data_IF_090576941937
#
_entry.id   IF_090576941937
#
_cell.length_a   1.000
_cell.length_b   1.000
_cell.length_c   1.000
_cell.angle_alpha   90.00
_cell.angle_beta   90.00
_cell.angle_gamma   90.00
#
_symmetry.space_group_name_H-M   'P 1'
#
loop_
_entity.id
_entity.type
_entity.pdbx_description
1 polymer ?
#
# COMPACT_ATOMS: atom_id res chain seq x y z
N UNK A 1 -24.85 -3.58 25.52
CA UNK A 1 -23.80 -3.96 24.73
C UNK A 1 -23.03 -5.47 24.81
N UNK A 2 -23.04 -6.39 23.49
CA UNK A 2 -22.30 -7.32 24.24
C UNK A 2 -20.91 -7.23 23.60
N UNK A 3 -19.95 -7.91 24.56
CA UNK A 3 -18.50 -7.37 23.98
C UNK A 3 -17.77 -9.15 24.13
N UNK A 4 -17.33 -8.77 23.42
CA UNK A 4 -16.67 -10.57 23.77
C UNK A 4 -14.78 -10.03 23.46
N UNK A 5 -13.96 -10.70 24.61
CA UNK A 5 -12.05 -10.57 25.03
C UNK A 5 -11.96 -11.46 24.24
N UNK A 6 -11.17 -11.82 23.05
CA UNK A 6 -10.07 -12.53 22.53
C UNK A 6 -8.70 -12.28 23.30
N UNK A 7 -8.25 -13.16 23.27
CA UNK A 7 -7.00 -13.62 23.96
C UNK A 7 -5.87 -14.53 23.30
N UNK A 8 -4.85 -14.17 22.55
CA UNK A 8 -3.51 -14.67 21.63
C UNK A 8 -2.54 -15.10 22.92
N UNK A 9 -2.23 -16.34 22.91
CA UNK A 9 -0.75 -16.26 23.77
C UNK A 9 -0.55 -17.37 22.94
N UNK A 10 1.34 -17.55 23.11
CA UNK A 10 2.38 -18.57 22.81
C UNK A 10 2.52 -19.28 24.19
N UNK A 11 2.18 -21.08 23.92
CA UNK A 11 2.81 -21.53 25.11
C UNK A 11 3.53 -22.80 24.64
N UNK A 12 4.77 -23.11 24.82
CA UNK A 12 6.01 -23.87 24.14
C UNK A 12 5.90 -24.10 22.77
N UNK A 13 5.84 -22.37 22.03
CA UNK A 13 5.99 -22.28 20.46
C UNK A 13 4.67 -22.62 19.16
N UNK A 14 3.49 -23.15 20.60
CA UNK A 14 1.86 -23.00 19.88
C UNK A 14 0.90 -21.57 20.18
N UNK A 15 0.50 -21.10 19.41
CA UNK A 15 -0.57 -20.38 19.64
C UNK A 15 -1.70 -20.66 19.95
N UNK A 16 -2.00 -20.14 21.37
CA UNK A 16 -3.34 -20.68 21.61
C UNK A 16 -4.38 -19.41 21.63
N UNK A 17 -5.13 -19.59 21.18
CA UNK A 17 -6.54 -18.54 21.46
C UNK A 17 -7.99 -18.36 22.35
N UNK A 18 -8.19 -18.08 23.30
CA UNK A 18 -9.06 -18.31 23.93
C UNK A 18 -10.49 -17.00 24.06
N UNK A 19 -11.64 -17.39 24.25
CA UNK A 19 -12.67 -16.16 24.39
C UNK A 19 -13.52 -16.18 25.29
N UNK A 20 -13.94 -14.64 25.93
CA UNK A 20 -14.27 -14.89 27.11
C UNK A 20 -15.74 -13.48 26.19
N UNK A 21 -17.06 -13.88 26.66
CA UNK A 21 -18.11 -13.11 26.67
C UNK A 21 -17.64 -12.17 27.92
N UNK A 22 -17.74 -11.16 27.72
CA UNK A 22 -18.01 -9.88 28.50
C UNK A 22 -19.29 -9.58 28.70
N UNK A 23 -19.55 -8.84 29.90
CA UNK A 23 -21.31 -8.21 30.42
C UNK A 23 -20.65 -7.01 30.89
N UNK A 24 -21.62 -6.31 30.78
CA UNK A 24 -21.17 -4.94 31.13
C UNK A 24 -21.23 -5.05 32.71
N UNK A 25 -19.98 -4.23 32.89
CA UNK A 25 -20.24 -4.32 35.32
C UNK A 25 -20.68 -3.23 35.59
N UNK A 26 -22.26 -3.60 36.51
CA UNK A 26 -22.93 -2.42 36.86
C UNK A 26 -21.80 -1.16 38.03
N UNK A 27 -21.64 -0.59 37.37
CA UNK A 27 -20.54 0.55 38.39
C UNK A 27 -20.81 0.29 39.79
N UNK A 28 -21.82 0.66 40.33
CA UNK A 28 -22.13 0.13 41.48
C UNK A 28 -22.09 -0.77 42.37
N UNK A 29 -21.39 -1.60 41.81
CA UNK A 29 -21.39 -3.28 42.81
C UNK A 29 -19.58 -3.20 42.31
N UNK A 30 -18.77 -2.44 42.17
CA UNK A 30 -17.01 -2.65 41.81
C UNK A 30 -17.19 -1.82 42.53
N UNK A 31 -16.44 -3.28 43.77
CA UNK A 31 -15.99 -2.84 44.69
C UNK A 31 -13.95 -3.15 44.59
N UNK A 32 -13.84 -2.82 43.31
CA UNK A 32 -12.16 -3.09 43.54
C UNK A 32 -11.83 -2.13 41.89
N UNK A 33 -11.45 -1.29 42.76
CA UNK A 33 -10.47 -0.22 41.58
C UNK A 33 -9.33 -0.66 41.09
N UNK A 34 -9.55 -1.78 40.20
CA UNK A 34 -7.90 -1.76 39.41
C UNK A 34 -8.15 -1.07 38.20
N UNK A 35 -7.87 0.36 38.56
CA UNK A 35 -8.08 1.38 37.14
C UNK A 35 -7.07 0.98 35.76
N UNK A 36 -6.25 -0.02 35.89
CA UNK A 36 -5.51 -0.63 34.49
C UNK A 36 -6.00 -1.76 34.10
N UNK A 37 -7.20 -2.04 34.34
CA UNK A 37 -8.24 -2.93 33.79
C UNK A 37 -9.10 -2.49 33.55
N UNK A 38 -9.77 -1.37 33.29
CA UNK A 38 -10.48 -0.50 33.03
C UNK A 38 -10.71 -0.09 31.06
N UNK A 39 -11.60 -0.66 30.71
CA UNK A 39 -12.05 0.16 28.87
C UNK A 39 -12.78 0.70 29.53
N UNK A 40 -13.54 2.42 29.05
CA UNK A 40 -14.16 2.99 28.92
C UNK A 40 -14.47 2.77 27.33
N UNK A 41 -16.03 2.59 27.26
CA UNK A 41 -16.89 3.15 25.89
C UNK A 41 -17.44 4.20 25.93
N UNK A 42 -17.52 4.94 24.92
CA UNK A 42 -18.34 6.10 24.77
C UNK A 42 -18.48 6.20 23.21
N UNK A 43 -20.09 5.37 23.17
CA UNK A 43 -20.64 5.38 21.88
C UNK A 43 -21.25 6.42 21.75
N UNK A 44 -21.56 7.79 22.45
CA UNK A 44 -21.72 8.77 22.13
C UNK A 44 -21.30 9.98 20.84
N UNK A 45 -19.44 9.78 21.47
CA UNK A 45 -18.56 10.65 20.36
C UNK A 45 -18.17 9.53 19.41
N UNK A 46 -18.74 10.09 18.68
CA UNK A 46 -18.14 9.47 16.80
C UNK A 46 -16.60 10.39 16.18
N UNK A 47 -16.08 9.55 15.86
CA UNK A 47 -14.60 10.15 14.99
C UNK A 47 -14.93 9.80 13.65
N UNK A 48 -13.76 9.73 12.67
CA UNK A 48 -14.18 9.46 11.60
C UNK A 48 -14.33 7.98 10.99
N UNK A 49 -15.37 7.84 10.10
CA UNK A 49 -15.45 6.23 9.64
C UNK A 49 -14.22 5.74 9.25
N UNK A 50 -14.19 4.48 9.81
CA UNK A 50 -13.69 3.46 9.34
C UNK A 50 -13.75 2.89 8.07
N UNK A 51 -13.32 2.74 6.97
CA UNK A 51 -14.14 2.62 5.67
C UNK A 51 -13.69 1.28 5.46
N UNK A 52 -12.63 0.57 5.71
CA UNK A 52 -12.03 -0.93 5.95
C UNK A 52 -10.44 -1.11 5.54
N UNK A 53 -10.35 -2.49 5.76
CA UNK A 53 -8.85 -3.12 5.08
C UNK A 53 -8.80 -3.57 4.51
N UNK A 54 -7.49 -3.98 3.60
CA UNK A 54 -7.05 -4.19 2.34
C UNK A 54 -5.76 -4.57 2.70
N UNK A 55 -5.23 -5.47 1.17
CA UNK A 55 -3.74 -5.77 1.23
C UNK A 55 -3.36 -5.65 -0.53
N UNK A 56 -2.00 -5.99 -1.10
CA UNK A 56 -1.59 -5.51 -2.21
C UNK A 56 -1.83 -6.94 -2.95
N UNK A 57 -2.54 -7.13 -4.51
CA UNK A 57 -2.25 -7.94 -5.09
C UNK A 57 -1.57 -7.91 -6.15
N UNK A 58 0.06 -8.25 -5.72
CA UNK A 58 0.94 -8.42 -6.54
C UNK A 58 1.49 -9.15 -7.95
N UNK A 59 1.70 -9.30 -8.93
CA UNK A 59 2.04 -10.26 -9.31
C UNK A 59 2.72 -11.29 -8.86
N UNK A 60 3.32 -11.52 -7.86
CA UNK A 60 4.18 -12.23 -6.53
C UNK A 60 3.09 -12.88 -6.28
N UNK A 61 2.67 -12.16 -5.23
CA UNK A 61 0.93 -12.72 -4.41
C UNK A 61 0.01 -13.36 -5.65
N UNK A 62 -0.48 -13.15 -7.05
CA UNK A 62 -1.18 -13.58 -7.94
C UNK A 62 -0.25 -14.75 -8.04
N UNK A 63 0.77 -15.01 -8.51
CA UNK A 63 1.47 -16.27 -9.26
C UNK A 63 1.43 -17.03 -7.84
N UNK A 64 1.87 -16.81 -7.09
CA UNK A 64 1.78 -18.14 -5.80
C UNK A 64 0.44 -18.50 -5.81
N UNK A 65 -0.84 -17.59 -5.44
CA UNK A 65 -2.12 -18.07 -5.28
C UNK A 65 -2.55 -19.04 -6.44
N UNK A 66 -1.79 -18.69 -7.78
CA UNK A 66 -2.21 -19.61 -8.91
C UNK A 66 -1.45 -20.97 -9.20
N UNK A 67 -0.33 -21.47 -8.08
CA UNK A 67 0.59 -22.28 -8.21
C UNK A 67 -0.10 -23.17 -7.43
N UNK A 68 -1.16 -22.72 -6.43
CA UNK A 68 -1.74 -23.85 -5.47
C UNK A 68 -2.40 -24.80 -6.23
N UNK A 69 -3.29 -25.41 -5.71
CA UNK A 69 -4.20 -26.66 -6.12
C UNK A 69 -5.51 -25.82 -5.79
N UNK A 70 -6.73 -26.03 -6.65
CA UNK A 70 -7.87 -25.54 -6.47
C UNK A 70 -8.66 -25.35 -4.83
N UNK A 71 -8.64 -26.64 -4.39
CA UNK A 71 -9.07 -25.96 -2.56
C UNK A 71 -8.26 -24.94 -1.71
N UNK A 72 -7.02 -25.24 -1.87
CA UNK A 72 -6.08 -24.78 -1.30
C UNK A 72 -5.84 -23.37 -1.67
N UNK A 73 -6.32 -22.92 -2.66
CA UNK A 73 -6.60 -21.37 -3.70
C UNK A 73 -7.57 -21.06 -2.95
N UNK A 74 -8.63 -22.07 -3.31
CA UNK A 74 -10.37 -21.26 -2.77
C UNK A 74 -10.15 -20.76 -1.38
N UNK A 75 -9.52 -21.86 -0.62
CA UNK A 75 -9.40 -21.38 0.85
C UNK A 75 -8.72 -20.35 1.46
N UNK A 76 -7.11 -19.82 0.83
CA UNK A 76 -6.74 -18.70 0.55
C UNK A 76 -7.61 -17.55 0.47
N UNK A 77 -8.11 -17.21 -0.65
CA UNK A 77 -9.09 -16.48 -0.79
C UNK A 77 -10.26 -16.07 -0.13
N UNK A 78 -10.97 -17.26 0.67
CA UNK A 78 -12.05 -17.04 1.63
C UNK A 78 -11.39 -16.58 2.89
N UNK A 79 -10.27 -17.19 3.45
CA UNK A 79 -9.07 -16.37 4.37
C UNK A 79 -9.16 -15.05 4.04
N UNK A 80 -9.21 -14.61 2.90
CA UNK A 80 -8.62 -12.93 2.82
C UNK A 80 -9.82 -12.38 2.34
N UNK A 81 -10.76 -12.74 1.88
CA UNK A 81 -11.97 -12.13 1.24
C UNK A 81 -13.29 -12.38 1.72
N UNK A 82 -13.18 -13.54 2.40
CA UNK A 82 -14.45 -13.98 2.80
C UNK A 82 -15.18 -13.19 3.64
N UNK A 83 -16.13 -13.86 4.25
CA UNK A 83 -17.43 -13.24 5.58
C UNK A 83 -16.83 -13.40 6.84
N UNK A 84 -16.23 -14.55 6.65
CA UNK A 84 -15.48 -15.28 8.05
C UNK A 84 -14.46 -15.34 8.26
N UNK A 85 -13.61 -14.18 7.14
CA UNK A 85 -11.97 -14.43 6.91
C UNK A 85 -11.55 -12.85 7.35
N UNK A 86 -11.03 -12.36 6.60
CA UNK A 86 -10.18 -10.97 6.81
C UNK A 86 -11.19 -9.71 6.50
N UNK A 87 -11.92 -10.20 5.57
CA UNK A 87 -13.19 -9.24 5.00
C UNK A 87 -12.20 -7.98 4.10
N UNK A 88 -11.06 -8.43 3.71
CA UNK A 88 -10.53 -7.29 2.84
C UNK A 88 -11.47 -6.95 1.72
N UNK A 89 -11.33 -5.32 1.65
CA UNK A 89 -12.19 -4.35 0.88
C UNK A 89 -11.30 -3.84 -0.02
N UNK A 90 -10.32 -3.89 0.23
CA UNK A 90 -9.28 -2.64 -0.68
C UNK A 90 -8.09 -3.86 -1.16
N UNK A 91 -7.99 -3.42 -2.37
CA UNK A 91 -7.07 -4.01 -3.34
C UNK A 91 -5.77 -3.21 -3.81
N UNK A 92 -4.67 -3.43 -3.41
CA UNK A 92 -3.84 -2.20 -4.19
C UNK A 92 -3.37 -3.05 -5.64
N UNK A 93 -2.75 -2.46 -6.60
CA UNK A 93 -2.60 -3.08 -7.58
C UNK A 93 -1.80 -2.53 -8.44
N UNK A 94 -0.13 -2.82 -8.65
CA UNK A 94 0.42 -1.68 -9.46
C UNK A 94 0.19 -1.85 -10.40
N UNK A 95 1.18 -0.73 -11.23
CA UNK A 95 0.54 -0.40 -12.54
C UNK A 95 1.89 -0.62 -13.40
N UNK A 96 2.17 -1.28 -14.38
CA UNK A 96 3.15 -1.89 -14.38
C UNK A 96 4.02 -2.92 -13.15
N UNK A 97 5.18 -3.39 -13.32
CA UNK A 97 6.17 -4.02 -12.41
C UNK A 97 6.64 -3.13 -11.58
N UNK A 98 6.27 -3.87 -10.18
CA UNK A 98 7.27 -3.47 -9.13
C UNK A 98 8.19 -4.10 -8.27
N UNK A 99 8.51 -4.22 -7.19
CA UNK A 99 9.51 -5.22 -6.88
C UNK A 99 9.19 -5.82 -6.46
N UNK A 100 7.77 -7.01 -6.35
CA UNK A 100 6.91 -8.14 -6.59
C UNK A 100 6.83 -8.43 -7.52
N UNK A 101 6.83 -7.99 -8.90
CA UNK A 101 7.08 -8.60 -9.71
C UNK A 101 7.97 -9.98 -10.24
N UNK A 102 7.19 -10.78 -11.06
CA UNK A 102 8.22 -11.57 -11.55
C UNK A 102 9.52 -11.39 -12.31
N UNK A 103 9.59 -10.53 -12.94
CA UNK A 103 10.39 -9.66 -13.58
C UNK A 103 10.00 -8.21 -13.78
N UNK A 104 10.91 -7.40 -14.16
CA UNK A 104 10.47 -6.03 -14.36
C UNK A 104 9.61 -6.25 -16.34
N UNK A 105 8.59 -5.10 -16.22
CA UNK A 105 8.36 -5.40 -17.39
C UNK A 105 6.87 -3.86 -17.18
N UNK A 106 6.86 -3.21 -18.58
CA UNK A 106 6.14 -2.29 -18.89
C UNK A 106 5.00 -2.59 -20.21
N UNK A 107 3.69 -1.74 -19.82
CA UNK A 107 2.73 -2.21 -20.85
C UNK A 107 2.86 -2.34 -22.32
N UNK A 108 3.64 -1.16 -22.59
CA UNK A 108 4.52 -0.83 -24.23
C UNK A 108 6.19 -0.74 -24.03
N UNK A 109 6.38 -2.10 -24.97
CA UNK A 109 7.86 -2.33 -24.76
C UNK A 109 8.37 -1.39 -25.52
N UNK A 110 8.05 -0.05 -26.17
CA UNK A 110 8.85 0.77 -26.79
C UNK A 110 8.27 2.06 -26.80
N UNK A 111 7.91 2.81 -26.18
CA UNK A 111 6.52 3.80 -25.72
C UNK A 111 7.40 4.86 -26.34
N UNK A 112 8.77 4.89 -26.72
CA UNK A 112 9.47 6.37 -27.91
C UNK A 112 9.05 5.93 -29.47
N UNK A 113 9.20 4.71 -29.75
CA UNK A 113 8.81 4.16 -30.83
C UNK A 113 7.53 4.35 -31.56
N UNK A 114 6.57 4.16 -29.86
CA UNK A 114 5.01 3.90 -30.18
C UNK A 114 4.29 4.86 -29.32
N UNK A 115 4.46 6.48 -29.67
CA UNK A 115 4.17 7.66 -28.83
C UNK A 115 2.41 7.43 -28.50
N UNK A 116 1.79 6.96 -29.67
CA UNK A 116 -0.13 6.80 -29.71
C UNK A 116 -0.12 5.44 -28.68
N UNK A 117 0.92 4.32 -28.44
CA UNK A 117 1.02 3.71 -27.17
C UNK A 117 -0.19 2.64 -27.56
N UNK A 118 0.22 2.18 -29.37
CA UNK A 118 -0.69 1.48 -29.80
C UNK A 118 -0.72 0.55 -29.58
N UNK A 119 0.61 -0.27 -29.22
CA UNK A 119 0.91 -1.93 -28.74
C UNK A 119 0.90 -1.55 -27.61
N UNK A 120 0.30 -0.84 -26.48
CA UNK A 120 -0.22 -0.98 -25.25
C UNK A 120 -1.65 -2.24 -25.00
N UNK A 121 -0.85 -3.16 -23.95
CA UNK A 121 -1.52 -4.48 -23.57
C UNK A 121 -1.49 -4.65 -22.24
N UNK A 122 -2.26 -5.00 -21.41
CA UNK A 122 -2.21 -6.04 -20.36
C UNK A 122 -1.85 -7.37 -19.82
N UNK A 123 -1.80 -8.32 -21.47
CA UNK A 123 -1.55 -9.50 -21.42
C UNK A 123 -0.82 -10.25 -20.34
N UNK A 124 0.00 -9.47 -19.80
CA UNK A 124 0.86 -9.84 -18.54
C UNK A 124 -0.06 -9.89 -17.43
N UNK A 125 -1.00 -8.80 -16.69
CA UNK A 125 -1.46 -8.79 -15.48
C UNK A 125 -2.83 -10.25 -16.02
N UNK A 126 -3.20 -10.56 -17.36
CA UNK A 126 -4.47 -11.36 -17.33
C UNK A 126 -3.75 -12.57 -17.43
N UNK A 127 -2.30 -13.22 -16.93
CA UNK A 127 -1.84 -13.90 -16.78
C UNK A 127 -2.08 -14.63 -15.06
N UNK A 128 -1.86 -13.78 -14.11
CA UNK A 128 -1.87 -13.72 -13.02
C UNK A 128 -3.00 -12.84 -12.17
N UNK A 129 -2.96 -11.33 -12.00
CA UNK A 129 -3.63 -10.52 -11.58
C UNK A 129 -4.96 -10.36 -11.81
N UNK A 130 -5.58 -10.41 -12.73
CA UNK A 130 -6.81 -10.33 -13.22
C UNK A 130 -7.63 -11.85 -12.85
N UNK A 131 -6.88 -13.05 -13.00
CA UNK A 131 -7.50 -13.90 -12.77
C UNK A 131 -8.01 -14.12 -11.11
N UNK A 132 -7.20 -13.96 -10.35
CA UNK A 132 -6.89 -13.70 -8.94
C UNK A 132 -8.01 -12.59 -8.29
N UNK A 133 -8.05 -11.43 -9.17
CA UNK A 133 -9.15 -10.73 -8.47
C UNK A 133 -10.55 -10.63 -9.19
N UNK A 134 -10.65 -11.52 -9.88
CA UNK A 134 -12.12 -11.89 -10.58
C UNK A 134 -12.45 -13.10 -9.38
N UNK A 135 -11.66 -13.77 -8.75
CA UNK A 135 -11.67 -14.69 -7.83
C UNK A 135 -12.41 -13.79 -6.43
N UNK A 136 -11.66 -12.83 -6.43
CA UNK A 136 -11.51 -12.28 -5.03
C UNK A 136 -13.07 -11.58 -5.00
N UNK A 137 -13.35 -10.81 -5.98
CA UNK A 137 -14.44 -10.54 -6.14
C UNK A 137 -15.91 -11.15 -6.27
N UNK A 138 -15.64 -12.53 -6.97
CA UNK A 138 -16.86 -13.56 -6.55
C UNK A 138 -17.13 -13.83 -4.74
N UNK A 139 -15.92 -13.80 -4.45
CA UNK A 139 -15.74 -14.83 -2.69
C UNK A 139 -16.37 -13.99 -2.33
N UNK A 140 -16.41 -12.49 -2.25
CA UNK A 140 -16.02 -11.27 -1.31
C UNK A 140 -17.41 -10.97 -1.03
N UNK A 141 -18.06 -10.76 0.33
CA UNK A 141 -19.61 -10.36 0.74
C UNK A 141 -19.65 -8.99 0.76
N UNK A 142 -18.73 -7.86 0.20
CA UNK A 142 -19.14 -6.33 0.16
C UNK A 142 -18.57 -6.27 -1.13
N UNK A 143 -18.28 -4.75 -1.59
CA UNK A 143 -18.28 -4.56 -3.19
C UNK A 143 -16.33 -4.05 -2.40
N UNK A 144 -15.70 -5.07 -3.36
CA UNK A 144 -14.45 -4.51 -3.69
C UNK A 144 -13.72 -3.38 -4.04
N UNK A 145 -13.08 -2.69 -3.48
CA UNK A 145 -12.25 -1.09 -4.17
C UNK A 145 -10.77 -1.22 -4.33
N UNK A 146 -10.53 -1.16 -5.87
CA UNK A 146 -9.33 -1.58 -6.64
C UNK A 146 -8.08 -0.13 -6.45
N UNK A 147 -7.21 0.18 -5.99
CA UNK A 147 -6.02 1.33 -5.45
C UNK A 147 -5.22 0.94 -6.80
N UNK A 148 -5.02 1.87 -8.03
CA UNK A 148 -3.82 1.33 -8.83
C UNK A 148 -3.05 2.36 -8.25
N UNK A 149 -1.79 1.94 -8.42
CA UNK A 149 -0.41 2.12 -8.27
C UNK A 149 0.62 2.24 -9.12
N UNK A 150 1.10 3.23 -9.83
CA UNK A 150 2.82 3.51 -10.27
C UNK A 150 3.76 3.16 -9.94
N UNK A 151 4.69 2.22 -9.90
CA UNK A 151 5.95 2.92 -9.38
C UNK A 151 7.03 3.51 -10.26
N UNK A 152 6.52 3.38 -11.50
CA UNK A 152 7.94 4.21 -12.28
C UNK A 152 7.26 4.24 -13.99
N UNK A 153 7.22 5.40 -14.61
CA UNK A 153 7.03 5.24 -15.81
C UNK A 153 8.34 4.42 -16.74
N UNK A 154 7.45 4.13 -18.02
CA UNK A 154 8.98 3.29 -18.65
C UNK A 154 10.41 4.03 -18.75
N UNK A 155 11.21 3.27 -18.37
CA UNK A 155 12.60 4.06 -18.18
C UNK A 155 12.93 4.91 -19.27
N UNK A 156 12.58 4.61 -20.40
CA UNK A 156 13.02 4.92 -21.99
C UNK A 156 12.83 7.01 -21.94
N UNK A 157 11.13 7.25 -20.55
CA UNK A 157 11.22 8.55 -20.95
C UNK A 157 11.61 9.12 -19.81
N UNK A 158 12.65 8.42 -18.84
CA UNK A 158 12.91 9.13 -17.59
C UNK A 158 14.01 9.55 -17.69
N UNK A 159 14.82 10.45 -16.61
CA UNK A 159 16.23 10.70 -16.42
C UNK A 159 16.70 9.52 -16.24
N UNK A 160 18.27 9.67 -16.43
CA UNK A 160 19.41 8.53 -16.34
C UNK A 160 19.28 8.44 -14.45
N UNK A 161 19.11 7.32 -13.80
CA UNK A 161 19.43 7.34 -12.28
C UNK A 161 20.60 8.02 -12.41
N UNK A 162 20.23 9.12 -11.27
CA UNK A 162 21.76 9.32 -10.34
C UNK A 162 21.80 8.36 -9.69
N UNK A 163 21.67 7.28 -9.16
CA UNK A 163 22.12 6.42 -8.31
C UNK A 163 23.40 5.67 -8.52
N UNK A 164 23.82 5.54 -9.55
CA UNK A 164 24.76 5.06 -10.24
C UNK A 164 26.04 4.79 -9.81
N UNK A 165 26.38 5.81 -8.62
CA UNK A 165 27.52 5.88 -7.24
C UNK A 165 26.71 5.42 -6.24
N UNK A 166 25.47 5.48 -5.53
CA UNK A 166 25.26 4.83 -4.41
C UNK A 166 24.37 4.35 -4.46
N UNK A 167 24.10 3.30 -5.53
CA UNK A 167 24.04 1.82 -5.31
C UNK A 167 24.77 0.71 -5.05
N UNK A 168 25.77 1.02 -5.16
CA UNK A 168 27.00 -0.14 -4.49
C UNK A 168 26.61 -0.12 -3.24
N UNK A 169 26.83 1.48 -2.13
CA UNK A 169 26.45 1.63 -1.15
C UNK A 169 25.07 1.04 -0.66
N UNK A 170 23.90 1.01 -1.11
CA UNK A 170 22.49 0.57 -1.06
C UNK A 170 22.50 -1.08 -1.27
N UNK A 171 23.67 -1.73 -2.27
CA UNK A 171 23.55 -3.11 -2.31
C UNK A 171 24.35 -3.43 -1.30
N UNK A 172 25.54 -2.67 -0.68
CA UNK A 172 26.01 -3.17 0.07
C UNK A 172 25.54 -3.10 1.36
N UNK A 173 24.74 -2.23 1.92
CA UNK A 173 23.79 -2.34 2.88
C UNK A 173 22.88 -3.43 2.54
N UNK A 174 21.93 -3.64 2.16
CA UNK A 174 20.92 -5.07 1.96
C UNK A 174 21.83 -6.44 1.54
N UNK A 175 22.75 -6.11 1.66
CA UNK A 175 23.93 -7.67 1.84
C UNK A 175 23.63 -8.29 0.47
N UNK A 176 23.07 -7.37 -0.60
CA UNK A 176 23.35 -7.84 -1.54
C UNK A 176 24.53 -7.59 -3.19
N UNK A 177 24.83 -8.58 -4.14
CA UNK A 177 25.93 -8.48 -5.09
C UNK A 177 25.34 -7.19 -5.56
N UNK A 178 26.56 -6.19 -5.97
CA UNK A 178 26.51 -5.05 -6.43
C UNK A 178 26.70 -5.11 -8.03
N UNK A 179 26.08 -5.29 -8.92
CA UNK A 179 26.42 -5.49 -10.16
C UNK A 179 27.14 -5.15 -11.07
N UNK A 180 28.27 -5.26 -11.68
CA UNK A 180 29.30 -4.79 -12.10
C UNK A 180 28.76 -3.50 -13.63
N UNK A 181 27.85 -3.67 -14.40
CA UNK A 181 26.94 -2.87 -14.61
C UNK A 181 25.61 -2.68 -14.18
N UNK A 182 24.68 -1.72 -14.11
CA UNK A 182 23.54 -1.80 -13.71
C UNK A 182 22.82 -0.85 -15.23
N UNK A 183 22.10 -1.99 -15.80
CA UNK A 183 21.50 -1.53 -16.94
C UNK A 183 20.23 -0.56 -16.71
N UNK A 184 19.99 0.27 -17.75
CA UNK A 184 19.45 1.33 -17.58
C UNK A 184 17.83 0.56 -17.30
N UNK A 185 17.32 0.85 -16.55
CA UNK A 185 15.76 0.85 -16.07
C UNK A 185 14.88 1.01 -15.66
N UNK A 186 14.00 1.04 -14.83
CA UNK A 186 12.78 1.18 -14.54
C UNK A 186 13.23 1.87 -12.74
N UNK A 187 14.40 1.98 -12.28
CA UNK A 187 15.26 2.54 -11.26
C UNK A 187 15.16 3.87 -10.91
N UNK A 188 14.73 4.60 -9.83
CA UNK A 188 15.37 6.07 -9.63
C UNK A 188 14.77 6.60 -11.01
N UNK A 189 15.25 8.02 -11.26
CA UNK A 189 15.61 8.85 -11.79
C UNK A 189 14.48 9.58 -12.01
N UNK A 190 13.46 10.28 -12.78
CA UNK A 190 12.76 11.33 -12.74
C UNK A 190 12.03 11.42 -14.26
N UNK A 191 11.25 11.37 -14.49
CA UNK A 191 10.30 11.32 -15.71
C UNK A 191 10.15 13.00 -16.40
N UNK A 192 10.87 12.68 -17.58
CA UNK A 192 11.12 13.95 -18.50
C UNK A 192 9.65 14.83 -18.27
N UNK A 193 9.92 15.97 -18.38
CA UNK A 193 8.57 17.47 -18.78
C UNK A 193 8.07 16.58 -19.86
N UNK A 194 8.17 16.67 -21.12
CA UNK A 194 8.14 16.41 -22.57
C UNK A 194 7.41 15.05 -22.51
N UNK A 195 7.31 14.11 -21.44
CA UNK A 195 6.53 12.97 -21.23
C UNK A 195 5.23 13.04 -20.50
N UNK A 196 4.98 14.06 -19.66
CA UNK A 196 4.01 14.10 -18.49
C UNK A 196 2.91 13.56 -19.42
N UNK A 197 2.43 14.51 -20.44
CA UNK A 197 1.25 14.23 -21.37
C UNK A 197 1.18 12.37 -21.90
N UNK A 198 2.22 12.38 -22.07
CA UNK A 198 2.22 10.32 -22.45
C UNK A 198 2.38 9.45 -21.30
N UNK A 199 2.96 10.22 -20.52
CA UNK A 199 2.67 9.36 -19.33
C UNK A 199 0.95 9.35 -18.75
N UNK A 200 0.75 10.38 -18.70
CA UNK A 200 -0.74 10.35 -18.36
C UNK A 200 -2.02 9.60 -18.89
N UNK A 201 -1.63 10.07 -20.57
CA UNK A 201 -2.44 8.98 -21.52
C UNK A 201 -2.24 7.45 -21.57
N UNK A 202 -0.97 6.78 -21.09
CA UNK A 202 -0.60 5.70 -20.49
C UNK A 202 -1.51 5.21 -19.59
N UNK A 203 -1.57 5.85 -18.36
CA UNK A 203 -1.76 5.91 -16.96
C UNK A 203 -3.73 5.59 -17.19
N UNK A 204 -4.13 6.27 -17.91
CA UNK A 204 -5.93 6.42 -18.15
C UNK A 204 -6.02 5.19 -19.27
N UNK A 205 -5.06 4.58 -19.92
CA UNK A 205 -5.31 3.44 -20.69
C UNK A 205 -5.29 2.17 -19.89
N UNK A 206 -4.72 2.19 -18.83
CA UNK A 206 -4.09 0.85 -17.77
C UNK A 206 -5.11 1.22 -17.01
N UNK A 207 -6.45 2.23 -16.65
CA UNK A 207 -7.09 2.36 -15.51
C UNK A 207 -8.30 1.88 -16.78
N UNK A 208 -8.37 2.20 -18.19
CA UNK A 208 -9.43 1.94 -19.17
C UNK A 208 -9.94 0.14 -19.65
N UNK A 209 -8.19 -0.01 -19.24
CA UNK A 209 -7.85 -1.64 -19.37
C UNK A 209 -8.59 -2.36 -18.29
N UNK A 210 -8.75 -1.93 -17.49
CA UNK A 210 -9.06 -2.46 -16.05
C UNK A 210 -10.39 -2.57 -15.73
N UNK A 211 -10.95 -1.48 -16.08
CA UNK A 211 -12.54 -1.46 -15.98
C UNK A 211 -13.19 -2.39 -16.59
N UNK A 212 -12.49 -2.38 -18.44
CA UNK A 212 -13.13 -3.45 -19.14
C UNK A 212 -12.74 -4.79 -19.12
N UNK A 213 -12.23 -4.99 -18.13
CA UNK A 213 -11.93 -6.27 -17.74
C UNK A 213 -12.93 -6.34 -16.48
N UNK A 214 -13.58 -5.45 -16.26
CA UNK A 214 -14.87 -5.46 -14.80
C UNK A 214 -14.13 -5.45 -13.56
N UNK A 215 -13.01 -5.06 -12.90
CA UNK A 215 -12.50 -4.59 -12.35
C UNK A 215 -13.05 -3.09 -11.67
N UNK A 216 -13.59 -3.28 -10.57
CA UNK A 216 -14.01 -2.09 -9.67
C UNK A 216 -12.51 -0.81 -9.04
N UNK A 217 -12.00 -0.47 -10.73
CA UNK A 217 -11.04 0.46 -9.71
C UNK A 217 -11.55 1.83 -9.56
N UNK A 218 -11.45 2.02 -8.10
CA UNK A 218 -12.17 3.05 -7.71
C UNK A 218 -10.94 4.07 -7.18
N UNK A 219 -9.86 4.29 -6.77
CA UNK A 219 -8.38 4.40 -6.48
C UNK A 219 -7.15 4.75 -7.18
N UNK A 220 -6.23 6.11 -7.76
CA UNK A 220 -5.34 6.11 -8.35
C UNK A 220 -4.23 6.64 -7.28
N UNK A 221 -3.39 5.95 -6.87
CA UNK A 221 -2.31 6.88 -6.35
C UNK A 221 -1.63 7.61 -7.44
N UNK A 222 -1.18 9.09 -7.71
CA UNK A 222 -0.37 9.41 -8.42
C UNK A 222 1.02 9.11 -8.55
N UNK A 223 1.65 8.28 -7.38
CA UNK A 223 3.04 7.54 -7.88
C UNK A 223 2.92 7.31 -6.16
N UNK A 224 3.92 5.50 -6.72
CA UNK A 224 4.03 4.76 -5.50
C UNK A 224 5.08 5.81 -4.95
N UNK A 225 6.01 6.13 -3.47
CA UNK A 225 6.78 6.67 -2.90
C UNK A 225 7.67 7.45 -3.54
N UNK A 226 7.20 9.06 -3.64
CA UNK A 226 7.72 10.12 -4.71
C UNK A 226 8.86 10.65 -4.22
N UNK A 227 9.62 10.11 -3.15
CA UNK A 227 10.46 10.24 -3.25
C UNK A 227 11.60 9.30 -3.09
N UNK A 228 11.13 8.50 -3.14
CA UNK A 228 12.27 6.88 -3.68
C UNK A 228 12.77 6.94 -4.55
N UNK A 229 14.65 6.83 -4.18
CA UNK A 229 15.13 6.57 -5.66
C UNK A 229 15.72 4.69 -5.21
N UNK A 230 15.18 4.02 -5.37
CA UNK A 230 15.89 2.34 -4.79
C UNK A 230 16.07 1.66 -6.15
N UNK A 231 16.84 0.24 -5.64
CA UNK A 231 16.82 -0.74 -6.64
C UNK A 231 16.29 -1.17 -7.09
N UNK A 232 14.85 -0.86 -7.10
CA UNK A 232 14.00 -1.66 -7.94
C UNK A 232 13.10 -0.35 -8.56
N UNK A 233 11.44 -0.60 -9.50
CA UNK A 233 11.31 0.26 -10.12
C UNK A 233 10.54 1.46 -9.41
N UNK A 234 10.88 2.35 -9.21
CA UNK A 234 10.61 4.08 -8.43
C UNK A 234 10.88 5.13 -9.60
N UNK A 235 10.70 6.22 -8.93
CA UNK A 235 10.28 7.04 -10.08
C UNK A 235 10.54 8.78 -9.11
N UNK A 236 11.32 9.34 -9.01
CA UNK A 236 11.47 10.46 -8.00
C UNK A 236 10.52 12.02 -8.75
N UNK A 237 9.72 12.51 -7.81
CA UNK A 237 8.75 13.33 -8.48
C UNK A 237 9.40 14.50 -7.09
N UNK A 238 9.16 16.22 -7.26
CA UNK A 238 9.55 16.97 -6.41
C UNK A 238 8.06 17.41 -6.60
N UNK A 239 7.60 18.24 -4.98
CA UNK A 239 6.16 18.41 -5.01
C UNK A 239 5.32 19.15 -6.34
N UNK A 240 6.43 19.97 -6.64
CA UNK A 240 5.90 20.77 -7.85
C UNK A 240 5.85 20.19 -9.28
N UNK A 241 6.68 19.70 -8.88
CA UNK A 241 6.33 18.27 -10.53
C UNK A 241 5.20 17.62 -10.02
N UNK A 242 5.11 17.00 -9.26
CA UNK A 242 3.64 16.56 -8.45
C UNK A 242 2.24 16.99 -8.97
N UNK A 243 2.62 18.39 -8.65
CA UNK A 243 1.47 19.32 -8.44
C UNK A 243 1.35 19.28 -10.21
N UNK A 244 2.31 19.73 -11.05
CA UNK A 244 2.14 20.05 -12.51
C UNK A 244 1.59 19.24 -13.01
N UNK A 245 2.31 17.98 -12.92
CA UNK A 245 1.17 16.55 -13.64
C UNK A 245 0.09 15.97 -13.45
N UNK A 246 -0.28 16.44 -12.15
CA UNK A 246 -1.09 16.12 -11.62
C UNK A 246 -2.34 17.40 -12.32
N UNK A 247 -2.19 18.40 -12.04
CA UNK A 247 -3.00 19.31 -12.81
C UNK A 247 -3.64 19.52 -13.95
N UNK A 248 -2.55 19.31 -14.73
CA UNK A 248 -1.73 20.43 -16.13
C UNK A 248 -1.73 18.90 -17.17
N UNK A 249 -1.83 17.64 -17.05
CA UNK A 249 -1.70 16.52 -17.52
C UNK A 249 -3.01 14.97 -16.97
N UNK A 250 -2.72 15.07 -15.75
CA UNK A 250 -3.44 13.64 -15.92
C UNK A 250 -4.70 13.71 -15.22
N UNK A 251 -5.32 14.74 -14.32
CA UNK A 251 -6.67 15.00 -14.40
C UNK A 251 -7.01 15.50 -15.62
N UNK A 252 -6.73 16.08 -16.27
CA UNK A 252 -7.69 16.98 -17.33
C UNK A 252 -7.66 15.27 -18.63
N UNK A 253 -6.39 14.63 -18.68
CA UNK A 253 -6.89 13.41 -19.73
C UNK A 253 -8.03 12.13 -19.08
N UNK A 254 -7.69 12.25 -17.43
CA UNK A 254 -9.11 11.31 -16.70
C UNK A 254 -10.15 11.72 -16.98
N UNK A 255 -10.15 13.21 -17.31
CA UNK A 255 -11.70 13.92 -17.44
C UNK A 255 -11.91 13.45 -18.33
N UNK A 256 -11.06 13.73 -19.37
CA UNK A 256 -11.78 13.46 -20.87
C UNK A 256 -11.98 12.26 -21.21
N UNK A 257 -11.76 10.96 -20.59
CA UNK A 257 -11.84 9.78 -20.44
C UNK A 257 -13.18 9.60 -19.82
N UNK A 258 -13.66 10.09 -18.82
CA UNK A 258 -14.86 10.00 -17.99
C UNK A 258 -14.51 9.59 -16.71
N UNK A 259 -13.44 9.43 -15.87
CA UNK A 259 -13.32 8.72 -15.26
C UNK A 259 -12.99 9.66 -13.86
N UNK A 260 -13.18 10.70 -13.74
CA UNK A 260 -12.73 11.80 -12.43
C UNK A 260 -14.53 11.31 -11.59
N UNK A 261 -15.35 10.95 -11.47
CA UNK A 261 -16.73 10.88 -11.13
C UNK A 261 -16.21 9.68 -10.86
N UNK A 262 -15.73 8.75 -10.75
CA UNK A 262 -15.40 6.93 -10.82
C UNK A 262 -14.44 6.62 -10.12
N UNK A 263 -13.28 7.68 -10.28
CA UNK A 263 -11.81 6.96 -9.28
C UNK A 263 -11.01 8.54 -8.98
N UNK A 264 -10.56 8.21 -7.41
CA UNK A 264 -10.14 8.98 -6.73
C UNK A 264 -8.65 9.28 -6.55
N UNK A 265 -8.27 10.45 -6.77
CA UNK A 265 -6.80 10.32 -6.98
C UNK A 265 -6.18 10.58 -5.57
N UNK A 266 -5.36 10.12 -5.45
CA UNK A 266 -4.19 10.19 -3.93
C UNK A 266 -3.32 10.62 -4.20
N UNK A 267 -3.06 11.18 -3.18
CA UNK A 267 -1.41 11.94 -3.90
C UNK A 267 -0.65 11.45 -2.45
N UNK A 268 1.27 12.14 -2.43
CA UNK A 268 2.02 11.77 -1.59
C UNK A 268 2.57 9.67 -1.78
N UNK A 269 1.61 9.16 -1.12
CA UNK A 269 1.80 7.31 -1.04
C UNK A 269 3.56 7.09 -0.86
N UNK A 270 4.07 7.75 0.17
CA UNK A 270 4.85 7.67 0.67
C UNK A 270 5.12 8.01 2.31
N UNK A 271 6.18 7.19 2.93
CA UNK A 271 6.38 7.71 4.51
C UNK A 271 6.06 8.76 5.09
N UNK A 272 5.31 9.01 6.15
CA UNK A 272 4.43 9.79 7.16
C UNK A 272 5.61 10.75 7.38
N UNK A 273 6.78 10.52 7.73
CA UNK A 273 7.76 11.57 8.21
C UNK A 273 7.74 13.37 7.35
N UNK A 274 7.57 13.31 5.61
CA UNK A 274 7.60 13.82 4.82
C UNK A 274 6.61 14.28 4.16
N UNK A 275 5.47 13.93 4.70
CA UNK A 275 4.13 14.17 3.84
C UNK A 275 3.51 15.80 4.08
N UNK A 276 3.73 16.23 5.24
CA UNK A 276 3.36 17.61 4.94
C UNK A 276 4.14 18.96 4.17
N UNK A 277 5.10 18.83 3.58
CA UNK A 277 5.71 19.39 3.00
C UNK A 277 5.08 18.72 1.66
N UNK A 278 5.02 17.71 1.23
CA UNK A 278 4.46 17.26 0.03
C UNK A 278 3.13 17.48 -0.01
N UNK A 279 2.22 17.57 0.87
CA UNK A 279 0.93 17.48 0.84
C UNK A 279 0.41 18.85 1.02
N UNK A 280 1.58 20.16 1.26
CA UNK A 280 1.13 21.17 1.53
C UNK A 280 1.33 21.99 -0.33
N UNK A 281 2.13 21.20 -0.82
CA UNK A 281 2.52 22.33 -1.80
C UNK A 281 1.63 21.41 -3.28
N UNK A 282 1.44 20.36 -3.03
CA UNK A 282 0.08 19.93 -3.78
C UNK A 282 -1.03 19.85 -3.65
N UNK A 283 -1.67 20.15 -2.56
CA UNK A 283 -3.25 20.90 -2.22
C UNK A 283 -3.34 22.28 -2.05
N UNK A 284 -3.95 23.01 -3.11
CA UNK A 284 -3.95 24.43 -3.02
C UNK A 284 -5.32 24.70 -3.73
N UNK A 285 -5.62 25.86 -3.56
CA UNK A 285 -7.18 26.17 -4.56
C UNK A 285 -7.38 25.73 -5.96
N UNK A 286 -6.29 24.91 -6.58
CA UNK A 286 -6.06 24.94 -8.03
C UNK A 286 -6.18 23.60 -7.87
N UNK A 287 -6.16 22.65 -7.13
CA UNK A 287 -6.22 21.21 -6.72
C UNK A 287 -6.48 20.33 -6.03
N UNK A 288 -7.54 21.24 -5.19
CA UNK A 288 -8.31 20.75 -4.23
C UNK A 288 -9.29 19.64 -4.59
N UNK A 289 -10.07 19.90 -5.51
CA UNK A 289 -11.38 19.14 -5.62
C UNK A 289 -10.63 18.21 -6.91
N UNK A 290 -9.73 18.12 -7.14
CA UNK A 290 -8.70 17.12 -7.94
C UNK A 290 -8.35 15.86 -7.19
N UNK A 291 -8.46 15.97 -5.66
CA UNK A 291 -7.43 15.23 -4.69
C UNK A 291 -8.70 14.68 -4.21
N UNK A 292 -8.74 13.23 -3.88
CA UNK A 292 -10.06 12.60 -3.50
C UNK A 292 -9.49 11.84 -1.82
N UNK A 293 -7.88 12.23 -1.89
CA UNK A 293 -7.29 11.69 -0.10
C UNK A 293 -5.78 12.04 -0.23
N UNK A 294 -5.37 11.28 0.63
CA UNK A 294 -3.76 11.25 0.75
C UNK A 294 -3.47 9.49 1.18
N UNK A 295 -2.96 9.20 0.81
CA UNK A 295 -2.18 7.65 0.90
C UNK A 295 -0.48 8.06 1.58
N UNK A 296 -0.29 7.10 2.41
CA UNK A 296 0.94 7.02 3.44
C UNK A 296 1.81 5.74 3.36
N UNK A 297 2.70 5.62 3.96
CA UNK A 297 3.09 4.45 4.12
C UNK A 297 4.36 4.52 5.78
N UNK A 298 4.15 3.48 6.65
CA UNK A 298 4.92 3.29 7.50
C UNK A 298 6.25 3.05 8.04
N UNK A 299 7.07 3.12 7.07
CA UNK A 299 8.67 2.30 7.13
C UNK A 299 9.35 3.51 7.74
N UNK A 300 9.23 4.39 8.38
CA UNK A 300 10.22 5.59 8.54
C UNK A 300 9.73 6.21 9.76
N UNK A 301 8.92 5.20 10.73
CA UNK A 301 8.37 5.12 12.24
C UNK A 301 7.29 5.97 12.21
N UNK A 302 6.56 6.27 13.59
CA UNK A 302 5.60 6.75 13.93
C UNK A 302 4.47 8.10 13.50
N UNK A 303 5.53 9.31 13.38
CA UNK A 303 5.27 10.27 12.62
C UNK A 303 3.59 10.22 12.71
N UNK A 304 2.80 10.14 13.55
CA UNK A 304 1.21 10.00 13.56
C UNK A 304 0.85 11.23 13.62
N UNK A 305 1.31 12.44 14.10
CA UNK A 305 1.01 13.52 14.18
C UNK A 305 1.21 14.35 12.95
N UNK A 306 1.80 13.99 11.69
CA UNK A 306 1.58 14.53 10.12
C UNK A 306 0.89 13.89 9.94
N UNK A 307 0.29 12.70 9.92
CA UNK A 307 -1.30 12.20 9.56
C UNK A 307 -2.57 13.58 10.31
N UNK A 308 -2.24 13.11 11.60
CA UNK A 308 -3.50 14.11 12.69
C UNK A 308 -3.10 15.56 11.92
N UNK A 309 -2.47 16.25 11.85
CA UNK A 309 -2.22 17.85 11.64
C UNK A 309 -2.95 17.80 9.88
N UNK A 310 -2.96 16.86 9.34
CA UNK A 310 -3.55 16.87 7.95
C UNK A 310 -4.67 16.59 7.66
N UNK A 311 -5.28 15.84 8.90
CA UNK A 311 -6.34 15.57 8.50
C UNK A 311 -7.53 16.78 9.38
N UNK A 312 -6.23 17.37 9.89
CA UNK A 312 -7.15 18.70 10.89
C UNK A 312 -7.28 19.35 9.94
N UNK A 313 -5.87 19.56 9.16
CA UNK A 313 -6.26 20.77 7.63
C UNK A 313 -7.45 20.74 6.49
N UNK A 314 -7.29 19.57 6.18
CA UNK A 314 -7.83 18.50 5.15
C UNK A 314 -9.24 17.82 5.66
N UNK A 315 -10.14 17.92 6.74
CA UNK A 315 -10.97 16.94 7.15
C UNK A 315 -11.97 16.46 6.25
N UNK A 316 -12.14 17.00 5.38
CA UNK A 316 -13.04 16.18 3.68
C UNK A 316 -12.19 15.19 3.31
N UNK A 317 -11.24 15.22 3.02
CA UNK A 317 -10.07 14.49 2.83
C UNK A 317 -10.10 12.70 3.30
N UNK A 318 -9.99 11.79 2.40
CA UNK A 318 -9.55 10.49 2.72
C UNK A 318 -8.34 10.25 3.19
N UNK A 319 -7.21 10.31 3.97
CA UNK A 319 -6.52 9.33 4.62
C UNK A 319 -6.47 7.71 4.76
N UNK A 320 -5.24 7.98 4.03
CA UNK A 320 -5.06 6.28 3.93
C UNK A 320 -3.58 5.33 3.96
N UNK A 321 -3.43 4.22 4.91
CA UNK A 321 -2.41 3.68 5.23
C UNK A 321 -2.73 2.97 3.85
N UNK A 322 -1.37 3.19 2.78
CA UNK A 322 -1.59 2.69 1.43
C UNK A 322 -0.24 1.10 1.39
N UNK A 323 0.39 1.38 2.13
CA UNK A 323 1.50 0.31 2.41
C UNK A 323 1.87 0.29 3.61
N UNK A 324 2.02 -1.44 4.10
CA UNK A 324 2.62 -1.30 5.53
C UNK A 324 2.98 -2.87 5.31
N UNK A 325 4.43 -3.12 5.92
CA UNK A 325 4.48 -4.94 6.02
C UNK A 325 5.73 -4.89 7.12
N UNK A 326 5.57 -6.16 7.90
CA UNK A 326 6.53 -6.62 9.35
C UNK A 326 7.73 -7.11 8.11
N UNK A 327 8.46 -6.30 8.31
CA UNK A 327 10.35 -6.99 7.76
C UNK A 327 10.61 -8.51 8.19
N UNK A 328 10.09 -9.23 8.47
CA UNK A 328 10.95 -10.63 9.35
C UNK A 328 12.44 -10.90 9.39
N UNK A 329 13.02 -10.10 9.31
CA UNK A 329 14.41 -10.30 9.81
C UNK A 329 14.68 -10.69 11.04
N UNK A 330 15.62 -12.32 10.88
CA UNK A 330 16.25 -12.70 12.05
C UNK A 330 17.01 -11.59 12.44
N UNK A 331 16.68 -10.81 13.67
CA UNK A 331 18.14 -10.17 14.44
C UNK A 331 17.30 -8.66 14.34
N UNK A 332 16.19 -8.27 13.95
CA UNK A 332 15.79 -6.46 13.78
C UNK A 332 15.12 -6.22 14.87
N UNK A 333 14.96 -5.50 15.55
CA UNK A 333 14.08 -4.58 16.49
C UNK A 333 13.01 -4.13 15.69
N UNK A 334 11.37 -4.14 15.96
CA UNK A 334 10.40 -3.48 14.76
C UNK A 334 10.59 -1.94 14.75
N UNK A 335 9.98 -1.67 13.33
CA UNK A 335 10.09 -0.43 12.64
C UNK A 335 9.51 0.74 13.89
N UNK A 336 8.94 0.40 14.77
CA UNK A 336 8.22 1.62 15.47
C UNK A 336 9.24 2.08 16.42
N UNK A 337 10.56 1.82 16.83
CA UNK A 337 11.78 2.27 17.05
C UNK A 337 12.45 3.29 16.60
N UNK A 338 12.10 3.62 15.04
CA UNK A 338 13.05 4.33 14.02
C UNK A 338 14.50 3.40 13.79
N UNK A 339 14.58 2.35 14.61
CA UNK A 339 15.89 1.89 14.74
C UNK A 339 16.25 0.68 13.20
N UNK A 340 17.43 0.79 13.14
CA UNK A 340 18.04 -0.62 12.40
C UNK A 340 19.09 -0.89 13.48
N UNK A 341 18.11 -1.64 14.52
CA UNK A 341 19.70 -1.99 15.88
C UNK A 341 19.58 -3.28 15.42
N UNK A 342 20.83 -3.90 16.05
CA UNK A 342 20.87 -6.00 16.44
C UNK A 342 19.95 -6.07 17.42
N UNK A 343 19.25 -6.67 17.47
CA UNK A 343 18.27 -7.32 18.64
C UNK A 343 18.69 -8.97 19.24
N UNK A 344 19.40 -9.04 20.08
CA UNK A 344 20.05 -10.58 20.77
C UNK A 344 18.15 -11.36 21.26
N UNK A 345 17.49 -11.21 20.07
CA UNK A 345 16.45 -11.90 20.39
C UNK A 345 16.26 -13.37 19.88
N UNK A 346 15.80 -14.19 21.03
CA UNK A 346 16.84 -15.64 20.97
C UNK A 346 15.71 -16.72 20.32
N UNK A 347 14.48 -16.41 19.52
CA UNK A 347 13.71 -17.39 19.30
C UNK A 347 12.62 -16.97 18.27
N UNK A 348 12.67 -17.40 17.32
CA UNK A 348 11.69 -16.85 16.14
C UNK A 348 9.45 -16.76 16.26
N UNK A 349 9.56 -16.91 17.60
CA UNK A 349 8.24 -16.99 18.23
C UNK A 349 8.01 -15.65 18.65
N UNK A 350 9.35 -15.22 19.47
CA UNK A 350 9.57 -13.62 19.77
C UNK A 350 9.57 -12.92 19.00
N UNK A 351 10.00 -12.84 17.95
CA UNK A 351 9.84 -12.03 16.26
C UNK A 351 8.52 -12.14 15.98
N UNK A 352 7.90 -12.91 15.78
CA UNK A 352 6.66 -13.13 15.50
C UNK A 352 5.63 -12.18 16.20
N UNK A 353 5.76 -12.13 17.57
CA UNK A 353 5.43 -11.74 18.90
C UNK A 353 5.05 -9.74 18.52
N UNK A 354 6.43 -9.52 18.14
CA UNK A 354 6.60 -8.06 18.23
C UNK A 354 6.15 -7.54 16.59
N UNK A 355 6.36 -8.53 15.43
CA UNK A 355 5.51 -7.57 14.18
C UNK A 355 4.46 -7.40 14.65
N UNK A 356 3.23 -8.79 15.12
CA UNK A 356 2.82 -8.62 15.51
C UNK A 356 1.99 -7.32 16.60
N UNK A 357 2.70 -6.71 17.44
CA UNK A 357 2.77 -5.51 18.11
C UNK A 357 3.19 -4.13 17.63
N UNK A 358 3.97 -4.57 16.42
CA UNK A 358 3.98 -2.98 15.57
C UNK A 358 3.31 -2.96 14.94
N UNK A 359 2.38 -3.96 14.12
CA UNK A 359 1.20 -3.53 13.72
C UNK A 359 -0.19 -3.26 14.27
N UNK A 360 -0.18 -3.59 16.01
CA UNK A 360 -1.09 -3.33 16.52
C UNK A 360 -1.14 -1.42 16.90
N UNK A 361 0.31 -1.72 17.15
CA UNK A 361 0.86 0.07 17.43
C UNK A 361 0.43 1.17 16.48
N UNK A 362 1.14 0.66 14.89
CA UNK A 362 1.06 1.85 13.73
C UNK A 362 -0.58 2.01 13.67
N UNK A 363 -1.31 0.60 13.66
CA UNK A 363 -3.01 0.81 12.99
C UNK A 363 -3.42 1.59 14.54
N UNK A 364 -3.30 1.84 15.57
CA UNK A 364 -3.95 1.88 16.85
C UNK A 364 -3.45 3.66 16.57
N UNK A 365 -1.96 4.36 16.46
CA UNK A 365 -1.63 5.19 15.95
C UNK A 365 -2.45 6.21 15.18
N UNK A 366 -2.68 5.14 13.58
CA UNK A 366 -3.03 5.92 12.37
C UNK A 366 -4.66 6.16 12.88
N UNK A 367 -5.08 5.07 13.09
CA UNK A 367 -6.60 5.24 13.31
C UNK A 367 -6.77 6.83 14.53
N UNK A 368 -6.45 6.55 15.35
CA UNK A 368 -6.10 8.11 16.36
C UNK A 368 -5.94 9.32 15.95
N UNK A 369 -5.47 8.98 14.78
CA UNK A 369 -4.68 10.36 13.87
C UNK A 369 -5.27 10.83 13.11
N UNK A 370 -6.76 9.85 12.25
CA UNK A 370 -7.83 9.88 11.51
C UNK A 370 -8.43 9.31 10.44
N UNK A 371 -7.23 8.44 10.00
CA UNK A 371 -7.17 7.51 9.14
C UNK A 371 -8.65 7.20 8.70
N UNK A 372 -8.70 6.50 7.75
CA UNK A 372 -10.14 6.47 7.14
C UNK A 372 -10.01 4.43 6.34
N UNK A 373 -8.97 4.15 6.43
CA UNK A 373 -8.72 2.73 5.39
C UNK A 373 -6.78 2.35 5.28
N UNK A 374 -6.70 0.95 5.92
CA UNK A 374 -5.80 0.43 5.71
C UNK A 374 -5.41 -0.66 4.71
N UNK A 375 -4.19 -0.32 3.72
CA UNK A 375 -3.79 -1.73 2.64
C UNK A 375 -2.45 -2.04 3.20
N UNK A 376 -2.56 -3.04 3.36
CA UNK A 376 -1.08 -3.72 3.86
C UNK A 376 -0.65 -3.84 2.39
N UNK A 377 1.21 -4.54 2.20
CA UNK A 377 2.01 -4.94 1.24
C UNK A 377 1.06 -6.28 0.82
N UNK A 378 1.85 -6.68 0.51
CA UNK A 378 1.34 -8.12 -0.62
C UNK A 378 0.54 -9.08 0.25
N UNK A 379 -0.32 -9.73 0.02
CA UNK A 379 -1.23 -10.42 1.04
C UNK A 379 -1.04 -11.89 0.81
N UNK A 380 0.63 -12.30 0.14
CA UNK A 380 0.91 -13.05 0.28
C UNK A 380 2.35 -13.36 -0.39
N UNK A 381 3.60 -13.89 0.27
CA UNK A 381 4.64 -14.16 -0.25
C UNK A 381 5.12 -15.30 0.12
N UNK A 382 6.03 -15.91 -0.31
CA UNK A 382 6.27 -17.26 -0.09
C UNK A 382 7.46 -17.00 0.97
N UNK A 383 8.00 -18.68 1.61
CA UNK A 383 8.92 -19.08 2.57
C UNK A 383 9.93 -18.02 2.65
N UNK A 384 10.44 -17.47 1.64
CA UNK A 384 11.69 -16.41 1.51
C UNK A 384 11.39 -15.26 1.64
N UNK A 385 10.47 -14.33 1.48
CA UNK A 385 9.48 -13.24 1.26
C UNK A 385 9.74 -12.62 -0.02
N UNK A 386 9.18 -13.83 -0.93
CA UNK A 386 9.23 -13.68 -2.74
C UNK A 386 8.08 -14.21 -3.06
N UNK A 387 8.20 -14.22 -4.34
CA UNK A 387 9.38 -14.19 -5.40
C UNK A 387 9.18 -12.40 -5.76
N UNK A 388 10.63 -12.38 -5.88
CA UNK A 388 10.70 -10.44 -6.22
C UNK A 388 11.77 -10.39 -7.20
N UNK A 389 11.65 -10.05 -8.18
CA UNK A 389 13.01 -9.40 -8.98
C UNK A 389 14.19 -8.36 -8.46
#
# INVERSE_FOLDING_TARGET
MKAKQITTYHVKGEAKTWEKALAPEDESKSVKMIESNVINLYPDFAFQTIEGFGGAMTESSAYLLSRMDEETQNQALQDIFGPDGLHARFVRVPIDSCDYSLEEYQAVADPVADPDLATFSIDRDRKYVLPMLKKAIEISAEPISVLMSPWSPPYQWKTAPKIAKNDAAVYGAMGMPVPEEIPQRNHGGSLKPEYYGSWAKYVVKYLQAYLDEGIPVTMLSLQNETVAATTWDSCVWTPEESKTYLKDYLYPEMKKAGLTDKIGIFIWDHNKERMIEHVLTVLDEETMDMVAGIAFHWYSGDHFEAVELMKQKYPDKTFMLSECCALHMPGRIGFGDGGFGPVNFQTPEYVDYLDAADYAHDMIGNLNAGMNRWIDWNFLVDKDGGPRH
#
